data_IF_414461859368
#
_entry.id   IF_414461859368
#
_cell.length_a   1.000
_cell.length_b   1.000
_cell.length_c   1.000
_cell.angle_alpha   90.00
_cell.angle_beta   90.00
_cell.angle_gamma   90.00
#
_symmetry.space_group_name_H-M   'P 1'
#
loop_
_entity.id
_entity.type
_entity.pdbx_description
1 polymer ?
#
# COMPACT_ATOMS: atom_id res chain seq x y z
N UNK A 1 33.19 -32.59 12.01
CA UNK A 1 31.68 -32.55 11.31
C UNK A 1 30.65 -31.62 12.23
N UNK A 2 30.99 -30.41 11.47
CA UNK A 2 30.19 -28.98 12.30
C UNK A 2 28.86 -29.08 11.71
N UNK A 3 27.74 -29.69 12.68
CA UNK A 3 26.49 -29.21 12.31
C UNK A 3 26.13 -28.15 12.48
N UNK A 4 26.48 -27.29 11.52
CA UNK A 4 25.48 -25.51 11.77
C UNK A 4 24.02 -25.99 11.43
N UNK A 5 23.50 -26.21 12.27
CA UNK A 5 22.03 -26.11 12.53
C UNK A 5 21.36 -24.99 11.92
N UNK A 6 20.67 -24.75 11.09
CA UNK A 6 20.35 -23.26 10.64
C UNK A 6 20.09 -22.44 11.65
N UNK A 7 21.01 -21.28 11.76
CA UNK A 7 20.30 -20.47 13.02
C UNK A 7 18.99 -19.95 13.06
N UNK A 8 18.83 -19.54 14.20
CA UNK A 8 17.23 -18.64 14.37
C UNK A 8 17.16 -17.64 12.95
N UNK A 9 18.38 -17.21 12.76
CA UNK A 9 17.97 -16.20 11.93
C UNK A 9 17.79 -16.72 10.26
N UNK A 10 18.03 -18.16 9.56
CA UNK A 10 17.70 -18.75 8.65
C UNK A 10 16.71 -19.66 8.82
N UNK A 11 15.70 -19.76 9.96
CA UNK A 11 14.59 -20.13 10.20
C UNK A 11 13.63 -18.77 10.13
N UNK A 12 13.74 -17.67 10.79
CA UNK A 12 12.87 -16.60 10.51
C UNK A 12 12.63 -16.20 8.92
N UNK A 13 13.84 -16.21 8.08
CA UNK A 13 13.83 -16.28 6.65
C UNK A 13 13.14 -16.70 6.02
N UNK A 14 13.48 -18.16 6.17
CA UNK A 14 12.34 -18.99 5.59
C UNK A 14 10.96 -18.96 5.97
N UNK A 15 10.47 -18.33 7.37
CA UNK A 15 9.45 -17.96 7.85
C UNK A 15 9.03 -16.92 6.51
N UNK A 16 9.80 -15.98 6.62
CA UNK A 16 9.41 -14.60 5.98
C UNK A 16 9.46 -14.88 4.15
N UNK A 17 10.09 -15.78 3.70
CA UNK A 17 10.03 -16.28 2.32
C UNK A 17 8.91 -16.88 2.15
N UNK A 18 8.17 -18.03 3.40
CA UNK A 18 6.80 -18.72 2.80
C UNK A 18 6.16 -17.82 3.02
N UNK A 19 6.22 -16.70 4.04
CA UNK A 19 4.79 -15.86 4.09
C UNK A 19 4.50 -14.85 3.27
N UNK A 20 5.71 -14.28 2.43
CA UNK A 20 6.06 -13.92 0.84
C UNK A 20 5.65 -14.76 -0.23
N UNK A 21 5.80 -15.71 -0.22
CA UNK A 21 5.12 -16.40 -1.67
C UNK A 21 3.74 -16.47 -1.48
N UNK A 22 3.26 -17.44 -0.06
CA UNK A 22 2.19 -18.13 0.07
C UNK A 22 0.39 -17.01 0.27
N UNK A 23 1.09 -15.60 1.28
CA UNK A 23 -0.03 -14.94 2.00
C UNK A 23 0.09 -13.38 0.55
N UNK A 24 1.58 -12.94 0.91
CA UNK A 24 1.84 -11.25 0.87
C UNK A 24 1.45 -11.42 -1.28
N UNK A 25 2.43 -12.07 -1.23
CA UNK A 25 2.36 -11.72 -3.02
C UNK A 25 0.82 -12.17 -3.39
N UNK A 26 -0.07 -12.97 -3.31
CA UNK A 26 -1.38 -13.52 -4.24
C UNK A 26 -2.27 -12.35 -3.40
N UNK A 27 -2.11 -11.53 -2.10
CA UNK A 27 -2.85 -10.41 -1.50
C UNK A 27 -2.83 -9.04 -2.45
N UNK A 28 -1.50 -9.36 -3.00
CA UNK A 28 -1.06 -7.93 -3.34
C UNK A 28 -1.32 -8.07 -5.04
N UNK A 29 -1.14 -9.27 -5.66
CA UNK A 29 -1.80 -9.40 -6.81
C UNK A 29 -3.60 -8.94 -6.93
N UNK A 30 -4.01 -9.57 -5.61
CA UNK A 30 -5.66 -9.39 -5.83
C UNK A 30 -5.51 -8.33 -5.17
N UNK A 31 -4.86 -7.11 -4.82
CA UNK A 31 -5.09 -5.93 -4.30
C UNK A 31 -4.74 -4.86 -5.56
N UNK A 32 -3.90 -5.03 -6.38
CA UNK A 32 -3.56 -4.48 -7.83
C UNK A 32 -5.02 -4.74 -8.49
N UNK A 33 -5.60 -5.89 -8.18
CA UNK A 33 -6.99 -6.37 -9.38
C UNK A 33 -7.99 -5.53 -8.93
N UNK A 34 -8.51 -5.18 -7.57
CA UNK A 34 -9.39 -4.17 -7.23
C UNK A 34 -8.92 -3.27 -7.74
N UNK A 35 -7.42 -2.02 -7.19
CA UNK A 35 -7.36 -1.28 -8.15
C UNK A 35 -7.25 -1.14 -9.80
N UNK A 36 -7.12 -1.99 -10.13
CA UNK A 36 -7.63 -2.14 -11.85
C UNK A 36 -8.60 -1.63 -12.07
N UNK A 37 -9.58 -2.26 -11.19
CA UNK A 37 -11.15 -2.35 -11.42
C UNK A 37 -11.89 -0.94 -11.28
N UNK A 38 -10.99 -0.49 -9.63
CA UNK A 38 -11.18 1.27 -9.38
C UNK A 38 -10.66 1.66 -11.03
N UNK A 39 -10.09 1.28 -11.67
CA UNK A 39 -9.57 2.62 -12.64
C UNK A 39 -10.58 2.82 -13.92
N UNK A 40 -10.86 1.25 -14.21
CA UNK A 40 -11.88 1.18 -15.20
C UNK A 40 -13.38 1.80 -14.89
N UNK A 41 -13.66 1.20 -13.53
CA UNK A 41 -15.07 1.81 -13.31
C UNK A 41 -15.01 3.58 -13.31
N UNK A 42 -13.77 4.10 -12.59
CA UNK A 42 -13.90 4.97 -13.28
C UNK A 42 -13.71 6.13 -14.07
N UNK A 43 -13.19 5.55 -14.89
CA UNK A 43 -13.46 5.71 -16.55
C UNK A 43 -14.60 5.90 -17.24
N UNK A 44 -15.19 4.37 -16.95
CA UNK A 44 -16.90 4.41 -17.17
C UNK A 44 -17.56 5.29 -16.29
N UNK A 45 -17.44 6.29 -15.29
CA UNK A 45 -18.05 7.21 -15.22
C UNK A 45 -19.11 6.50 -14.00
N UNK A 46 -18.61 5.42 -13.24
CA UNK A 46 -19.53 4.80 -12.24
C UNK A 46 -18.83 5.06 -11.07
N UNK A 47 -18.00 5.67 -10.78
CA UNK A 47 -17.49 6.59 -9.88
C UNK A 47 -18.12 7.81 -9.76
N UNK A 48 -18.62 8.13 -8.39
CA UNK A 48 -19.53 9.25 -8.15
C UNK A 48 -18.08 10.78 -8.45
N UNK A 49 -18.36 11.52 -8.85
CA UNK A 49 -17.56 12.95 -9.24
C UNK A 49 -16.66 13.39 -7.51
N UNK A 50 -17.59 13.30 -6.93
CA UNK A 50 -17.76 13.69 -5.41
C UNK A 50 -16.20 12.59 -4.78
N UNK A 51 -16.42 11.46 -4.95
CA UNK A 51 -15.35 10.88 -5.09
C UNK A 51 -13.95 11.06 -5.21
N UNK A 52 -14.00 11.75 -6.46
CA UNK A 52 -12.63 12.56 -7.38
C UNK A 52 -12.68 13.61 -7.05
N UNK A 53 -13.24 14.47 -5.89
CA UNK A 53 -12.82 15.50 -6.09
C UNK A 53 -11.35 15.88 -5.01
N UNK A 54 -10.58 16.90 -6.20
CA UNK A 54 -8.86 17.64 -5.61
C UNK A 54 -8.22 16.68 -4.63
N UNK A 55 -6.94 17.18 -4.99
CA UNK A 55 -6.00 16.61 -4.37
C UNK A 55 -4.92 15.69 -4.13
N UNK A 56 -6.00 14.36 -4.32
CA UNK A 56 -5.78 13.34 -4.17
C UNK A 56 -4.63 12.46 -5.12
N UNK A 57 -3.36 11.62 -5.04
CA UNK A 57 -3.11 10.61 -6.38
C UNK A 57 -3.44 10.16 -7.21
N UNK A 58 -4.77 9.57 -6.42
CA UNK A 58 -5.54 8.37 -7.41
C UNK A 58 -6.87 9.12 -8.17
N UNK A 59 -7.01 10.17 -8.05
CA UNK A 59 -8.49 11.32 -8.29
C UNK A 59 -7.57 10.95 -9.96
N UNK A 60 -6.59 10.54 -10.97
CA UNK A 60 -6.23 10.62 -11.74
C UNK A 60 -6.42 9.26 -12.92
N UNK A 61 -7.46 8.24 -12.40
CA UNK A 61 -7.02 6.75 -13.55
C UNK A 61 -6.71 7.22 -14.86
N UNK A 62 -6.04 6.42 -15.66
CA UNK A 62 -6.12 6.21 -17.06
C UNK A 62 -7.16 6.58 -17.58
N UNK A 63 -7.50 7.08 -18.66
CA UNK A 63 -8.21 7.60 -19.63
C UNK A 63 -8.75 6.49 -20.32
N UNK A 64 -8.12 5.08 -20.60
CA UNK A 64 -8.03 4.25 -21.39
C UNK A 64 -8.67 3.29 -21.03
N UNK A 65 -9.79 2.23 -21.52
CA UNK A 65 -10.05 0.30 -20.90
C UNK A 65 -8.49 -0.08 -21.21
N UNK A 66 -7.76 0.14 -22.05
CA UNK A 66 -6.23 -0.67 -21.72
C UNK A 66 -5.80 -1.57 -20.42
N UNK A 67 -6.13 -2.56 -20.14
CA UNK A 67 -5.81 -3.15 -18.95
C UNK A 67 -4.37 -3.09 -18.22
N UNK A 68 -3.44 -3.36 -19.71
CA UNK A 68 -2.03 -3.23 -19.27
C UNK A 68 -1.29 -1.78 -18.49
N UNK A 69 -2.33 -0.70 -18.95
CA UNK A 69 -2.01 1.06 -18.78
C UNK A 69 -2.42 1.28 -17.22
N UNK A 70 -3.91 0.50 -17.28
CA UNK A 70 -4.54 0.39 -15.72
C UNK A 70 -3.90 -0.61 -14.35
N UNK A 71 -2.96 -1.77 -15.11
CA UNK A 71 -2.28 -2.27 -14.28
C UNK A 71 -1.30 -1.52 -13.99
N UNK A 72 -0.26 -0.62 -15.10
CA UNK A 72 0.91 0.16 -14.40
C UNK A 72 0.43 1.28 -13.61
N UNK A 73 -0.69 1.79 -13.49
CA UNK A 73 -1.42 3.03 -12.74
C UNK A 73 -1.34 2.32 -11.46
N UNK A 74 -2.11 0.98 -11.15
CA UNK A 74 -2.67 -0.12 -10.32
C UNK A 74 -1.19 0.01 -9.54
N UNK A 75 -0.43 -0.26 -10.05
CA UNK A 75 0.86 -1.09 -9.44
C UNK A 75 1.59 0.58 -9.13
N UNK A 76 1.76 1.63 -9.75
CA UNK A 76 2.29 2.85 -9.01
C UNK A 76 1.32 3.73 -7.97
N UNK A 77 0.21 3.21 -7.45
CA UNK A 77 -0.79 3.93 -6.71
C UNK A 77 -0.46 2.89 -5.46
N UNK A 78 -0.48 1.85 -5.73
CA UNK A 78 -0.09 0.70 -4.67
C UNK A 78 1.68 0.87 -3.80
N UNK A 79 2.63 1.28 -4.87
CA UNK A 79 4.03 1.43 -4.47
C UNK A 79 3.80 2.67 -3.65
N UNK A 80 3.22 3.97 -4.23
CA UNK A 80 3.27 5.24 -3.42
C UNK A 80 2.40 5.10 -2.11
N UNK A 81 1.33 4.17 -2.21
CA UNK A 81 0.62 4.06 -0.63
C UNK A 81 1.70 3.12 0.35
N UNK A 82 2.10 2.08 0.20
CA UNK A 82 2.80 1.35 0.65
C UNK A 82 4.26 1.81 0.89
N UNK A 83 4.63 2.56 0.43
CA UNK A 83 5.76 4.10 0.59
C UNK A 83 5.70 4.72 1.61
N UNK A 84 4.83 5.26 1.35
CA UNK A 84 3.81 6.48 2.43
C UNK A 84 3.44 5.77 4.09
N UNK A 85 2.94 4.63 3.60
CA UNK A 85 2.82 3.98 4.95
C UNK A 85 3.95 3.52 5.83
N UNK A 86 4.93 2.50 5.09
CA UNK A 86 6.54 2.28 5.77
C UNK A 86 6.84 3.71 6.05
N UNK A 87 7.05 4.98 5.61
CA UNK A 87 7.22 6.17 6.04
C UNK A 87 6.65 6.64 7.52
N UNK A 88 5.64 5.96 7.64
CA UNK A 88 5.19 6.32 8.88
C UNK A 88 4.88 5.01 9.81
N UNK A 89 6.36 4.11 9.34
CA UNK A 89 5.95 2.67 10.68
C UNK A 89 5.11 2.10 10.62
N UNK A 90 3.69 2.60 9.80
CA UNK A 90 2.93 1.32 9.87
C UNK A 90 1.66 2.32 11.04
N UNK A 91 1.86 3.03 11.32
CA UNK A 91 1.33 3.88 12.67
C UNK A 91 0.02 4.96 12.38
N UNK A 92 -0.53 4.50 11.72
CA UNK A 92 -1.82 5.99 11.00
C UNK A 92 -2.95 5.44 12.24
N UNK A 93 -3.09 6.91 12.86
CA UNK A 93 -4.40 6.93 13.60
C UNK A 93 -5.43 7.63 12.37
N UNK A 94 -6.65 6.90 12.57
CA UNK A 94 -7.33 7.93 11.19
C UNK A 94 -8.71 8.03 11.96
N UNK A 95 -8.80 8.52 13.50
CA UNK A 95 -9.52 9.00 14.08
C UNK A 95 -9.26 10.23 14.94
N UNK A 96 -7.20 10.64 15.19
CA UNK A 96 -6.74 11.20 15.47
C UNK A 96 -6.88 12.20 15.62
N UNK A 97 -7.70 13.35 13.89
CA UNK A 97 -7.74 14.34 13.29
C UNK A 97 -9.20 14.17 12.58
N UNK A 98 -9.93 13.53 13.00
CA UNK A 98 -11.19 12.70 12.18
C UNK A 98 -10.45 12.70 10.93
N UNK A 99 -9.82 12.27 10.51
CA UNK A 99 -8.88 12.04 8.97
C UNK A 99 -9.35 10.30 8.44
N UNK A 100 -10.77 10.47 8.60
CA UNK A 100 -11.56 9.51 8.03
C UNK A 100 -10.91 9.87 6.23
N UNK A 101 -10.81 10.16 5.54
CA UNK A 101 -10.19 10.51 4.11
C UNK A 101 -9.58 9.20 4.12
N UNK A 102 -8.75 8.87 4.56
CA UNK A 102 -7.67 7.82 4.67
C UNK A 102 -8.21 6.51 4.15
N UNK A 103 -9.61 6.45 4.29
CA UNK A 103 -10.66 5.59 3.65
C UNK A 103 -11.23 5.67 2.65
N UNK A 104 -11.18 6.84 1.96
CA UNK A 104 -11.11 7.32 0.86
C UNK A 104 -10.58 6.66 -0.16
N UNK A 105 -9.39 6.45 0.04
CA UNK A 105 -8.13 5.70 -0.81
C UNK A 105 -8.34 4.68 -1.36
N UNK A 106 -8.85 4.00 -2.49
CA UNK A 106 -8.69 2.93 -3.29
C UNK A 106 -7.53 2.10 -3.05
N UNK A 107 -6.45 2.28 -2.11
CA UNK A 107 -5.25 1.36 -1.99
C UNK A 107 -5.65 1.13 -0.49
N UNK A 108 -6.14 2.03 0.14
CA UNK A 108 -6.62 1.62 1.86
C UNK A 108 -7.67 0.47 1.38
N UNK A 109 -8.68 0.76 0.98
CA UNK A 109 -9.67 -0.25 0.58
C UNK A 109 -8.99 -1.45 0.37
N UNK A 110 -8.62 -1.83 -0.82
CA UNK A 110 -7.91 -2.80 -1.46
C UNK A 110 -7.17 -3.60 -0.01
N UNK A 111 -6.32 -2.87 0.53
CA UNK A 111 -5.22 -3.52 1.38
C UNK A 111 -6.05 -3.67 2.30
N UNK A 112 -6.82 -3.58 2.96
CA UNK A 112 -7.82 -4.28 3.67
C UNK A 112 -8.78 -5.13 3.46
N UNK A 113 -9.61 -4.97 2.23
CA UNK A 113 -10.26 -6.21 1.38
C UNK A 113 -9.62 -7.54 0.98
N UNK A 114 -8.39 -7.14 1.02
CA UNK A 114 -7.16 -8.95 1.14
C UNK A 114 -6.40 -8.89 2.37
N UNK A 115 -6.69 -8.47 3.58
CA UNK A 115 -6.61 -8.67 4.35
C UNK A 115 -4.92 -8.17 5.01
N UNK A 116 -4.23 -7.58 4.18
CA UNK A 116 -2.86 -7.64 4.53
C UNK A 116 -3.00 -6.14 5.90
N UNK A 117 -4.06 -5.54 5.53
CA UNK A 117 -3.96 -4.33 6.31
C UNK A 117 -5.67 -4.69 7.55
N UNK A 118 -5.21 -4.15 8.60
CA UNK A 118 -6.26 -4.46 10.11
C UNK A 118 -6.82 -2.58 10.02
N UNK A 119 -7.97 -2.60 10.45
CA UNK A 119 -8.31 -1.03 11.42
C UNK A 119 -9.00 -1.53 12.94
N UNK A 120 -8.34 -1.16 13.83
CA UNK A 120 -8.18 -1.53 14.44
C UNK A 120 -9.33 -0.22 15.45
N UNK A 121 -10.20 -0.30 16.35
CA UNK A 121 -11.41 0.48 16.65
C UNK A 121 -10.56 1.57 18.24
N UNK A 122 -10.17 0.81 18.62
CA UNK A 122 -9.68 0.95 20.43
C UNK A 122 -8.01 0.46 20.44
N UNK A 123 -6.86 1.29 20.88
CA UNK A 123 -6.90 2.49 19.69
C UNK A 123 -7.21 2.92 18.46
N UNK A 124 -7.71 3.90 17.63
CA UNK A 124 -8.00 3.90 16.02
C UNK A 124 -6.75 3.84 15.27
N UNK A 125 -5.98 2.78 15.14
CA UNK A 125 -4.88 2.51 14.46
C UNK A 125 -5.32 1.79 12.92
N UNK A 126 -4.60 1.93 11.74
CA UNK A 126 -4.61 1.13 10.50
C UNK A 126 -3.26 0.50 10.89
N UNK A 127 -2.94 -1.21 10.59
CA UNK A 127 -1.95 -1.77 10.75
C UNK A 127 -2.10 -3.17 10.15
N UNK A 128 -0.37 -3.28 9.46
CA UNK A 128 -0.50 -4.78 9.15
C UNK A 128 -0.54 -5.85 9.84
N UNK A 129 -1.26 -6.75 9.28
CA UNK A 129 -2.05 -7.89 10.35
C UNK A 129 -0.92 -8.78 11.16
N UNK A 130 0.57 -8.75 11.28
CA UNK A 130 1.46 -8.70 11.86
C UNK A 130 2.79 -8.27 11.73
N UNK A 131 3.67 -8.64 12.23
CA UNK A 131 5.17 -7.76 11.88
C UNK A 131 6.01 -8.96 10.34
N UNK A 132 5.45 -9.85 10.49
CA UNK A 132 5.91 -10.82 9.62
C UNK A 132 5.35 -10.19 7.71
N UNK A 133 3.90 -9.99 7.68
CA UNK A 133 3.24 -8.77 6.93
C UNK A 133 4.01 -7.65 6.67
N UNK A 134 4.33 -6.76 7.80
CA UNK A 134 5.13 -5.72 7.91
C UNK A 134 6.27 -5.86 7.11
N UNK A 135 7.09 -6.87 6.97
CA UNK A 135 8.43 -6.68 6.55
C UNK A 135 8.06 -7.52 5.33
N UNK A 136 7.11 -8.03 5.05
CA UNK A 136 7.32 -8.86 3.52
C UNK A 136 6.56 -7.58 2.66
N UNK A 137 5.68 -6.72 3.23
CA UNK A 137 5.02 -5.18 2.62
C UNK A 137 7.06 -4.71 2.18
N UNK A 138 7.68 -4.38 2.81
CA UNK A 138 8.54 -3.98 2.57
C UNK A 138 9.31 -4.36 1.24
N UNK A 139 9.59 -5.58 1.89
CA UNK A 139 10.20 -6.41 1.06
C UNK A 139 9.75 -6.49 -0.59
N UNK A 140 8.49 -6.78 -0.63
CA UNK A 140 7.82 -6.43 -1.62
C UNK A 140 7.95 -4.89 -2.41
N UNK A 141 8.00 -4.03 -1.23
CA UNK A 141 8.05 -2.39 -2.36
C UNK A 141 9.69 -1.92 -2.76
N UNK A 142 10.50 -2.81 -2.34
CA UNK A 142 11.94 -3.16 -2.89
C UNK A 142 11.60 -3.82 -4.04
N UNK A 143 11.64 -4.65 -3.79
CA UNK A 143 11.25 -5.74 -4.85
C UNK A 143 10.82 -5.52 -6.27
N UNK A 144 9.56 -4.67 -6.20
CA UNK A 144 8.58 -4.07 -7.32
C UNK A 144 9.88 -2.67 -7.88
N UNK A 145 10.82 -2.03 -6.66
CA UNK A 145 11.29 -0.78 -7.49
C UNK A 145 12.45 -1.31 -8.28
N UNK A 146 13.05 -2.46 -7.83
CA UNK A 146 14.33 -2.78 -8.65
C UNK A 146 13.50 -3.35 -9.79
N UNK A 147 12.66 -4.16 -10.11
CA UNK A 147 11.94 -4.59 -11.14
C UNK A 147 11.19 -3.71 -11.98
N UNK A 148 11.08 -2.75 -11.59
CA UNK A 148 10.55 -1.39 -12.29
C UNK A 148 11.30 -1.16 -13.82
N UNK A 149 10.66 -0.44 -14.89
CA UNK A 149 11.39 -0.33 -16.05
C UNK A 149 11.82 1.54 -15.75
N UNK A 150 12.90 1.59 -16.27
CA UNK A 150 13.61 3.11 -16.57
C UNK A 150 12.10 4.26 -16.81
N UNK A 151 10.98 3.70 -17.74
CA UNK A 151 9.99 4.87 -17.67
C UNK A 151 9.22 4.53 -16.40
N UNK A 152 8.86 3.58 -15.65
CA UNK A 152 8.09 3.28 -14.28
C UNK A 152 8.61 3.68 -13.53
N UNK A 153 9.78 3.86 -13.57
CA UNK A 153 10.35 5.07 -12.44
C UNK A 153 10.22 6.42 -12.13
N UNK A 154 10.85 6.72 -13.47
CA UNK A 154 10.20 8.03 -14.01
C UNK A 154 9.43 8.28 -13.15
N UNK A 155 7.77 7.44 -14.03
CA UNK A 155 6.41 7.83 -13.55
C UNK A 155 6.24 7.85 -11.81
N UNK A 156 6.75 6.83 -11.27
CA UNK A 156 6.69 6.49 -10.22
C UNK A 156 7.34 7.60 -9.27
N UNK A 157 8.78 8.19 -9.45
CA UNK A 157 9.12 9.72 -8.82
C UNK A 157 8.31 10.53 -9.21
N UNK A 158 8.03 10.86 -10.55
CA UNK A 158 6.70 12.18 -10.81
C UNK A 158 5.66 12.06 -9.88
N UNK A 159 5.01 10.80 -10.11
CA UNK A 159 3.91 10.77 -8.87
C UNK A 159 3.97 10.85 -7.18
N UNK A 160 5.48 10.87 -6.64
CA UNK A 160 6.03 11.19 -5.48
C UNK A 160 6.08 12.46 -5.63
N UNK A 161 6.58 13.05 -6.39
CA UNK A 161 6.80 14.47 -6.06
C UNK A 161 5.82 15.52 -6.41
N UNK A 162 4.73 15.46 -7.34
CA UNK A 162 3.79 16.09 -7.67
C UNK A 162 2.68 15.97 -7.00
N UNK A 163 2.27 14.51 -6.71
CA UNK A 163 1.01 13.88 -6.49
C UNK A 163 1.34 12.34 -5.47
N UNK A 164 2.31 12.84 -4.77
CA UNK A 164 2.60 11.64 -3.46
C UNK A 164 1.59 11.89 -2.59
N UNK A 165 1.82 10.37 -1.80
CA UNK A 165 0.80 10.26 -0.80
C UNK A 165 1.83 10.57 0.43
N UNK A 166 1.22 11.19 1.58
CA UNK A 166 2.20 11.50 2.79
C UNK A 166 1.19 11.58 3.68
N UNK A 167 1.30 10.41 4.71
CA UNK A 167 -0.01 10.30 5.80
C UNK A 167 1.10 10.73 7.44
N UNK A 168 1.86 11.46 7.24
CA UNK A 168 2.87 11.45 8.51
C UNK A 168 2.12 12.53 9.13
N UNK A 169 0.87 13.35 8.64
CA UNK A 169 -0.11 14.13 9.46
C UNK A 169 -1.15 13.43 10.87
N UNK A 170 -1.01 11.96 9.85
CA UNK A 170 -2.05 11.31 10.36
C UNK A 170 -1.25 10.38 11.78
N UNK A 171 0.24 10.76 11.93
CA UNK A 171 0.77 10.11 12.89
C UNK A 171 0.74 10.79 14.11
N UNK A 172 0.19 10.59 15.21
CA UNK A 172 -0.02 11.22 16.79
C UNK A 172 1.23 10.69 17.27
N UNK A 173 2.06 11.55 17.12
CA UNK A 173 3.21 11.58 18.31
C UNK A 173 2.94 10.64 19.45
N UNK A 174 3.07 9.45 20.01
CA UNK A 174 2.95 9.23 20.95
C UNK A 174 3.80 10.24 22.04
N UNK A 175 3.27 11.07 22.72
CA UNK A 175 3.42 12.32 23.46
C UNK A 175 2.82 14.00 23.56
N UNK A 176 1.74 13.58 22.92
CA UNK A 176 1.01 14.70 23.84
C UNK A 176 0.50 14.43 25.09
N UNK A 177 1.42 14.64 26.11
CA UNK A 177 1.20 14.50 27.63
C UNK A 177 0.20 15.50 27.62
N UNK A 178 -1.09 15.04 28.36
CA UNK A 178 -1.84 15.52 29.37
C UNK A 178 -2.59 14.40 30.48
#
# INVERSE_FOLDING_TARGET
>A
MDEKGGTFEDILDAYLAYLQVTVVNPAMDRALSVLQKFAMDAHRGKISKDKLRFGAPWRHPPRTDNPGVCHEWAKIQLLDFIQSLSNTEFGVNYLADCSLEIFDDPSMVAMLEVGLLYAQRDPSFIRPLSRGIQRCLVRWLVQERVNMSYIGKLQFLWQRVIRGRSYRHLMLQEGYNK
#
